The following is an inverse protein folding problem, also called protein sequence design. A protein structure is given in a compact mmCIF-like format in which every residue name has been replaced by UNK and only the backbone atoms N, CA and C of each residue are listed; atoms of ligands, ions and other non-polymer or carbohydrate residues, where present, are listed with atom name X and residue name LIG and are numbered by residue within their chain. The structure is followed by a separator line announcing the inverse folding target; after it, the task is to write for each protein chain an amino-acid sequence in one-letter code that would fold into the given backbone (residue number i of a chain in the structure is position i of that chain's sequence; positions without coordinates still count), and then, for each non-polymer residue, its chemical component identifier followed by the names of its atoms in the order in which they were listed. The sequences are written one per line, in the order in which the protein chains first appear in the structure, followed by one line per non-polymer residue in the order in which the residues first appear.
data_IF_361899165927
#
_entry.id   IF_361899165927
#
_cell.length_a   1.000
_cell.length_b   1.000
_cell.length_c   1.000
_cell.angle_alpha   90.00
_cell.angle_beta   90.00
_cell.angle_gamma   90.00
#
_symmetry.space_group_name_H-M   'P 1'
#
loop_
_entity.id
_entity.type
_entity.pdbx_description
1 polymer ?
#
# COMPACT_ATOMS: atom_id res chain seq x y z
N UNK A 1 38.87 2.35 -14.92
CA UNK A 1 37.57 2.68 -15.30
C UNK A 1 36.68 1.43 -14.84
N UNK A 2 36.82 0.98 -13.93
CA UNK A 2 36.36 -0.17 -13.28
C UNK A 2 35.05 -0.24 -13.28
N UNK A 3 34.69 -1.61 -13.01
CA UNK A 3 33.58 -2.46 -12.78
C UNK A 3 32.75 -2.13 -11.94
N UNK A 4 33.67 -1.74 -10.88
CA UNK A 4 32.80 -1.27 -8.23
C UNK A 4 32.14 -0.56 -8.91
N UNK A 5 32.18 0.96 -9.61
CA UNK A 5 31.51 1.44 -9.66
C UNK A 5 30.23 1.74 -10.15
N UNK A 6 30.32 0.44 -11.41
CA UNK A 6 28.83 -0.32 -12.16
C UNK A 6 28.25 -0.58 -10.56
N UNK A 7 28.53 -1.29 -10.29
CA UNK A 7 27.65 -1.87 -8.76
C UNK A 7 27.20 -0.98 -7.76
N UNK A 8 27.83 -0.25 -7.58
CA UNK A 8 27.12 1.05 -6.70
C UNK A 8 25.90 1.57 -7.26
N UNK A 9 26.04 2.20 -8.25
CA UNK A 9 24.91 2.45 -9.28
C UNK A 9 24.15 1.99 -9.27
N UNK A 10 23.95 0.45 -9.54
CA UNK A 10 23.01 -0.11 -9.24
C UNK A 10 22.43 -0.38 -7.94
N UNK A 11 22.95 -0.61 -6.72
CA UNK A 11 22.67 -0.56 -5.26
C UNK A 11 21.88 0.56 -5.02
N UNK A 12 22.36 2.62 -5.28
CA UNK A 12 21.58 3.46 -5.28
C UNK A 12 19.95 3.47 -6.34
N UNK A 13 20.20 3.14 -7.87
CA UNK A 13 19.34 3.29 -7.78
C UNK A 13 18.05 2.35 -7.69
N UNK A 14 18.63 0.93 -7.17
CA UNK A 14 16.94 0.21 -6.38
C UNK A 14 16.82 1.28 -5.07
N UNK A 15 17.56 1.85 -4.13
CA UNK A 15 17.38 2.85 -3.38
C UNK A 15 16.34 4.09 -3.56
N UNK A 16 16.89 4.05 -4.43
CA UNK A 16 15.64 5.40 -5.01
C UNK A 16 14.47 5.24 -5.44
N UNK A 17 14.11 3.18 -6.50
CA UNK A 17 12.78 3.65 -6.16
C UNK A 17 12.14 2.69 -5.54
N UNK A 18 12.87 2.63 -4.47
CA UNK A 18 11.81 2.47 -3.01
C UNK A 18 11.68 3.16 -2.29
N UNK A 19 12.13 4.61 -2.37
CA UNK A 19 11.79 5.47 -1.97
C UNK A 19 10.44 5.99 -2.32
N UNK A 20 10.44 6.27 -3.68
CA UNK A 20 9.13 6.24 -5.07
C UNK A 20 7.73 5.49 -4.82
N UNK A 21 8.53 4.10 -3.61
CA UNK A 21 7.56 3.13 -3.37
C UNK A 21 6.96 2.98 -1.87
N UNK A 22 7.57 4.08 -1.38
CA UNK A 22 6.63 4.45 -0.10
C UNK A 22 5.56 5.32 0.08
N UNK A 23 5.06 5.26 -1.26
CA UNK A 23 4.00 5.94 -1.51
C UNK A 23 2.34 5.89 -0.87
N UNK A 24 2.40 4.54 0.09
CA UNK A 24 1.11 4.25 0.74
C UNK A 24 1.87 4.04 2.14
N UNK A 25 1.62 5.00 3.28
CA UNK A 25 2.34 4.31 4.55
C UNK A 25 1.24 3.20 5.14
N UNK A 26 0.49 3.19 4.73
CA UNK A 26 -0.23 1.79 4.80
C UNK A 26 0.21 0.40 4.44
N UNK A 27 0.65 0.30 3.68
CA UNK A 27 1.88 -1.07 2.67
C UNK A 27 3.11 -0.99 3.61
N UNK A 28 3.95 0.00 3.78
CA UNK A 28 4.91 -0.27 4.39
C UNK A 28 4.31 -0.65 5.85
N UNK A 29 3.62 -0.52 6.61
CA UNK A 29 3.18 -1.06 8.24
C UNK A 29 2.59 -2.31 7.73
N UNK A 30 2.06 -2.83 7.34
CA UNK A 30 1.06 -3.94 6.94
C UNK A 30 2.40 -4.74 6.61
N UNK A 31 3.79 -4.98 5.91
CA UNK A 31 4.75 -5.49 5.42
C UNK A 31 5.55 -5.64 6.83
N UNK A 32 5.75 -4.29 7.65
CA UNK A 32 6.79 -4.28 8.58
C UNK A 32 5.51 -4.98 9.72
N UNK A 33 4.62 -5.64 9.98
CA UNK A 33 3.81 -6.04 10.90
C UNK A 33 4.00 -7.69 10.36
N UNK A 34 4.06 -8.02 9.49
CA UNK A 34 4.62 -9.34 8.67
C UNK A 34 5.33 -9.76 9.30
N UNK A 35 6.96 -8.62 8.95
CA UNK A 35 7.94 -9.09 9.05
C UNK A 35 8.24 -9.49 10.83
N UNK A 36 7.34 -8.58 11.36
CA UNK A 36 7.46 -8.90 12.96
C UNK A 36 6.83 -10.12 13.39
N UNK A 37 5.55 -10.63 12.94
CA UNK A 37 5.08 -12.20 13.12
C UNK A 37 5.95 -12.91 12.58
N UNK A 38 6.87 -12.94 11.31
CA UNK A 38 7.78 -13.92 10.86
C UNK A 38 9.17 -13.85 12.45
N UNK A 39 9.39 -13.00 12.94
CA UNK A 39 10.58 -13.08 13.78
C UNK A 39 9.97 -14.07 14.68
N UNK A 40 8.57 -13.43 15.34
CA UNK A 40 8.02 -14.04 16.79
C UNK A 40 7.72 -15.71 16.04
N UNK A 41 7.36 -16.22 15.15
CA UNK A 41 7.28 -17.38 14.62
C UNK A 41 8.93 -17.89 15.23
N UNK A 42 9.91 -17.67 14.29
CA UNK A 42 11.09 -17.95 14.49
C UNK A 42 11.63 -18.53 15.89
N UNK A 43 11.63 -17.48 16.85
CA UNK A 43 11.51 -17.25 18.22
C UNK A 43 10.92 -18.22 18.69
N UNK A 44 9.72 -18.63 18.37
CA UNK A 44 8.89 -19.60 18.88
C UNK A 44 9.11 -20.64 18.56
N UNK A 45 9.62 -21.40 17.38
CA UNK A 45 10.22 -22.49 16.82
C UNK A 45 11.58 -22.72 17.49
N UNK A 46 12.57 -21.81 17.78
CA UNK A 46 14.03 -21.65 18.74
C UNK A 46 13.92 -22.48 19.96
N UNK A 47 12.62 -21.91 20.76
CA UNK A 47 11.90 -22.23 22.09
C UNK A 47 11.81 -23.79 21.97
N UNK A 48 11.08 -24.08 20.97
CA UNK A 48 10.96 -25.23 20.96
C UNK A 48 11.81 -26.50 20.66
N UNK A 49 12.56 -25.98 19.51
CA UNK A 49 13.91 -26.68 19.37
C UNK A 49 14.88 -26.96 20.88
N UNK A 50 14.86 -25.93 21.68
CA UNK A 50 15.91 -25.99 22.60
C UNK A 50 14.79 -27.04 23.92
N UNK A 51 13.88 -26.56 24.49
CA UNK A 51 12.89 -27.00 24.89
C UNK A 51 12.55 -28.53 24.47
N UNK A 52 12.76 -29.38 23.34
CA UNK A 52 12.94 -30.72 22.77
C UNK A 52 14.35 -31.37 23.02
N UNK A 53 15.30 -30.50 22.54
CA UNK A 53 16.48 -31.12 23.24
C UNK A 53 16.89 -31.26 24.65
N UNK A 54 16.98 -30.25 25.81
CA UNK A 54 16.63 -30.39 26.66
C UNK A 54 16.06 -31.70 27.24
N UNK A 55 14.49 -32.02 26.49
CA UNK A 55 13.90 -33.03 27.23
C UNK A 55 14.25 -34.37 26.52
N UNK A 56 15.33 -34.50 25.25
CA UNK A 56 15.86 -35.52 24.88
C UNK A 56 17.06 -35.82 26.10
N UNK A 57 17.78 -34.80 26.55
CA UNK A 57 19.13 -35.38 27.66
C UNK A 57 18.33 -35.85 28.78
N UNK A 58 17.48 -35.07 29.37
CA UNK A 58 16.78 -35.28 30.65
C UNK A 58 16.21 -36.94 30.40
N UNK A 59 15.73 -37.58 29.31
CA UNK A 59 15.18 -38.95 28.67
C UNK A 59 16.75 -39.80 28.98
N UNK A 60 17.77 -39.17 28.40
CA UNK A 60 18.84 -39.89 28.82
C UNK A 60 19.13 -40.08 29.81
N UNK A 61 18.80 -38.61 30.86
CA UNK A 61 19.98 -38.62 32.25
C UNK A 61 18.74 -39.91 32.94
N UNK A 62 17.46 -40.02 32.96
CA UNK A 62 16.56 -41.11 33.72
C UNK A 62 16.71 -42.20 33.08
N UNK A 63 17.41 -42.76 31.97
CA UNK A 63 17.97 -44.05 31.71
C UNK A 63 18.86 -44.13 32.47
N UNK A 64 20.01 -43.55 32.67
CA UNK A 64 21.55 -43.65 33.44
C UNK A 64 20.76 -43.33 35.30
N UNK A 65 19.81 -43.18 35.06
CA UNK A 65 19.78 -42.67 37.04
C UNK A 65 18.84 -44.80 36.84
N UNK A 66 17.80 -45.14 36.10
CA UNK A 66 17.71 -46.27 35.68
C UNK A 66 18.77 -47.33 36.44
N UNK A 67 19.80 -47.46 35.07
CA UNK A 67 21.31 -48.24 35.89
C UNK A 67 21.99 -47.58 36.64
N UNK A 68 21.78 -47.04 37.43
CA UNK A 68 22.41 -46.68 38.58
C UNK A 68 21.83 -47.65 39.53
N UNK A 69 20.28 -47.22 39.90
CA UNK A 69 19.72 -48.22 40.49
C UNK A 69 20.00 -49.94 40.49
N UNK A 70 20.02 -50.33 39.22
CA UNK A 70 20.40 -51.78 38.70
C UNK A 70 21.26 -51.91 39.32
N UNK A 71 22.53 -51.04 38.97
CA UNK A 71 23.59 -51.52 39.64
C UNK A 71 23.85 -51.41 41.16
N UNK A 72 23.26 -50.50 41.99
CA UNK A 72 23.16 -50.18 43.30
C UNK A 72 22.28 -51.72 43.98
N UNK A 73 20.89 -52.22 43.11
CA UNK A 73 20.46 -53.61 43.81
C UNK A 73 21.28 -54.64 43.52
N UNK A 74 22.31 -54.75 42.71
CA UNK A 74 23.25 -55.63 41.93
C UNK A 74 24.02 -56.01 43.41
N UNK A 75 25.48 -54.42 43.85
CA UNK A 75 26.07 -54.41 44.72
C UNK A 75 25.66 -54.75 46.04
N UNK A 76 24.23 -54.69 46.69
CA UNK A 76 23.31 -54.87 47.60
C UNK A 76 23.24 -56.35 47.59
N UNK A 77 22.90 -57.11 46.46
CA UNK A 77 22.89 -58.19 46.64
C UNK A 77 24.37 -59.09 46.43
N UNK A 78 25.15 -58.59 45.54
CA UNK A 78 26.21 -59.59 45.60
C UNK A 78 27.21 -59.51 47.44
N UNK A 79 26.95 -58.22 48.13
CA UNK A 79 27.61 -57.80 49.40
C UNK A 79 26.16 -59.09 50.48
N UNK A 80 25.19 -59.45 50.47
CA UNK A 80 24.34 -60.38 50.65
C UNK A 80 24.96 -61.93 50.50
N UNK A 81 25.47 -62.08 49.08
CA UNK A 81 25.97 -63.77 49.03
C UNK A 81 27.61 -63.64 49.45
N UNK A 82 28.32 -62.83 50.01
CA UNK A 82 29.32 -62.88 50.46
C UNK A 82 30.45 -62.41 49.42
N UNK A 83 29.74 -62.25 48.19
CA UNK A 83 30.56 -61.89 46.63
C UNK A 83 30.78 -60.30 46.68
N UNK A 84 32.42 -59.88 47.57
CA UNK A 84 32.52 -58.55 47.29
C UNK A 84 33.13 -57.99 46.39
N UNK A 85 34.34 -59.13 45.70
CA UNK A 85 34.26 -58.84 44.49
C UNK A 85 33.31 -58.13 43.20
N UNK A 86 32.29 -58.85 43.23
CA UNK A 86 31.26 -58.60 42.08
C UNK A 86 30.25 -57.41 42.70
N UNK A 87 30.24 -56.81 44.04
CA UNK A 87 29.83 -55.76 44.73
C UNK A 87 30.72 -54.50 44.07
N UNK A 88 31.93 -54.82 44.32
CA UNK A 88 32.93 -53.69 44.09
C UNK A 88 33.00 -53.38 42.52
N UNK A 89 32.72 -54.39 41.30
CA UNK A 89 32.85 -54.46 40.16
C UNK A 89 31.62 -53.43 39.78
N UNK A 90 30.14 -53.72 40.51
CA UNK A 90 29.26 -53.04 40.11
C UNK A 90 29.01 -51.86 40.26
N UNK A 91 29.56 -51.20 41.73
CA UNK A 91 29.88 -50.22 42.12
C UNK A 91 30.68 -49.41 41.49
N UNK A 92 31.73 -49.98 41.12
CA UNK A 92 32.93 -48.81 39.37
C UNK A 92 32.05 -48.61 38.74
N UNK A 93 31.44 -49.48 37.97
CA UNK A 93 30.00 -49.25 37.06
C UNK A 93 29.43 -48.44 37.31
N UNK A 94 28.78 -47.94 38.78
CA UNK A 94 27.91 -46.98 39.22
C UNK A 94 28.57 -46.00 38.99
N UNK A 95 30.04 -45.40 39.53
CA UNK A 95 30.69 -44.30 39.65
C UNK A 95 31.22 -43.77 38.73
N UNK A 96 31.24 -44.70 37.25
CA UNK A 96 31.31 -44.35 35.72
C UNK A 96 29.98 -43.90 34.87
N UNK A 97 29.18 -44.31 35.52
CA UNK A 97 27.50 -43.89 35.07
C UNK A 97 27.57 -42.64 36.12
N UNK A 98 27.65 -42.16 37.04
CA UNK A 98 28.02 -40.88 38.03
C UNK A 98 28.07 -39.55 37.33
N UNK A 99 29.67 -40.26 36.78
CA UNK A 99 30.21 -39.04 36.21
C UNK A 99 29.85 -38.67 34.82
N UNK A 100 29.11 -39.51 33.92
CA UNK A 100 27.88 -39.46 32.39
C UNK A 100 26.84 -38.36 32.97
N UNK A 101 26.59 -38.91 34.32
CA UNK A 101 25.36 -38.09 34.69
C UNK A 101 25.48 -36.48 35.06
N UNK A 102 26.19 -36.44 35.77
CA UNK A 102 26.69 -35.10 36.27
C UNK A 102 27.03 -34.15 35.02
N UNK A 103 27.78 -34.87 33.76
CA UNK A 103 27.62 -34.33 32.49
C UNK A 103 26.64 -33.86 31.74
N UNK A 104 25.33 -34.74 31.99
CA UNK A 104 24.26 -34.67 31.46
C UNK A 104 23.56 -33.62 31.77
N UNK A 105 23.73 -33.12 33.37
CA UNK A 105 22.89 -32.62 34.29
C UNK A 105 23.03 -31.39 34.05
N UNK A 106 24.89 -30.95 33.78
CA UNK A 106 25.37 -30.05 33.22
C UNK A 106 24.92 -28.80 32.18
N UNK A 107 24.73 -30.41 30.89
CA UNK A 107 24.25 -29.79 29.74
C UNK A 107 22.63 -29.26 30.26
N UNK A 108 21.51 -29.89 30.51
CA UNK A 108 20.18 -29.74 30.74
C UNK A 108 20.31 -28.38 31.70
N UNK A 109 21.13 -28.08 32.76
CA UNK A 109 20.80 -26.51 33.53
C UNK A 109 21.61 -25.33 31.97
N UNK A 110 22.34 -26.09 31.45
CA UNK A 110 22.70 -25.01 30.08
C UNK A 110 21.54 -24.58 29.10
N UNK A 111 20.94 -25.72 28.85
CA UNK A 111 19.72 -25.73 28.12
C UNK A 111 18.74 -25.01 28.50
N UNK A 112 18.18 -24.94 29.99
CA UNK A 112 17.32 -24.45 31.00
C UNK A 112 17.39 -22.78 31.16
N UNK A 113 18.59 -22.34 30.95
CA UNK A 113 19.29 -20.98 30.92
C UNK A 113 18.58 -20.06 30.10
N UNK A 114 19.14 -21.32 28.62
CA UNK A 114 19.27 -20.69 27.13
C UNK A 114 17.58 -21.08 26.75
N UNK A 115 16.82 -21.50 27.25
CA UNK A 115 15.25 -21.97 27.63
C UNK A 115 14.80 -20.58 27.74
N UNK A 116 14.87 -20.16 28.97
CA UNK A 116 14.21 -19.16 29.94
C UNK A 116 14.73 -17.89 29.31
N UNK A 117 15.65 -17.61 28.85
CA UNK A 117 16.25 -16.30 28.13
C UNK A 117 15.58 -16.54 26.60
N UNK A 118 15.05 -17.46 26.42
CA UNK A 118 14.60 -17.08 24.40
C UNK A 118 12.90 -17.12 24.94
N UNK A 119 12.54 -17.87 26.46
CA UNK A 119 11.04 -17.49 26.25
C UNK A 119 11.04 -15.94 26.72
N UNK A 120 11.53 -15.51 27.27
CA UNK A 120 11.94 -13.68 27.59
C UNK A 120 12.07 -13.30 26.54
N UNK A 121 12.54 -13.70 25.50
CA UNK A 121 12.81 -12.48 23.88
C UNK A 121 11.62 -12.69 23.63
N UNK A 122 10.78 -13.96 23.42
CA UNK A 122 9.78 -14.43 22.94
C UNK A 122 8.57 -13.59 23.27
N UNK A 123 8.21 -13.46 25.04
CA UNK A 123 7.45 -12.87 25.36
C UNK A 123 7.29 -11.00 24.90
N UNK A 124 8.98 -10.59 25.09
CA UNK A 124 8.77 -9.10 25.12
C UNK A 124 8.75 -8.63 23.00
N UNK A 125 9.05 -9.62 22.21
CA UNK A 125 9.08 -9.76 21.08
C UNK A 125 7.47 -9.89 20.87
N UNK A 126 6.59 -10.65 21.19
CA UNK A 126 5.06 -10.61 21.25
C UNK A 126 4.20 -9.25 22.01
N UNK A 127 4.81 -8.69 23.63
CA UNK A 127 4.10 -7.29 23.13
C UNK A 127 4.75 -6.45 22.21
N UNK A 128 5.67 -6.04 21.89
CA UNK A 128 5.95 -5.29 20.28
C UNK A 128 5.26 -5.74 19.66
N UNK A 129 5.19 -6.61 18.89
CA UNK A 129 4.13 -7.08 17.95
C UNK A 129 2.87 -6.63 18.22
N UNK A 130 2.41 -6.72 19.20
CA UNK A 130 0.90 -5.62 19.86
C UNK A 130 0.56 -4.82 19.82
N UNK A 131 1.71 -3.83 20.16
CA UNK A 131 1.88 -2.82 20.39
C UNK A 131 2.16 -2.20 18.97
N UNK A 132 2.73 -2.66 18.12
CA UNK A 132 3.14 -2.24 16.71
C UNK A 132 1.19 -2.51 15.62
N UNK A 133 0.53 -3.70 16.27
CA UNK A 133 -0.62 -3.51 15.48
C UNK A 133 -1.47 -2.63 15.81
N UNK A 134 -1.65 -2.19 16.65
CA UNK A 134 -2.33 -1.13 17.48
C UNK A 134 -1.74 0.12 17.08
N UNK A 135 -0.45 0.47 17.27
CA UNK A 135 -0.15 1.92 16.49
C UNK A 135 -0.58 1.51 14.68
N UNK A 136 -0.13 0.56 14.17
CA UNK A 136 -0.49 0.44 13.07
C UNK A 136 -1.59 0.55 12.51
N UNK A 137 -3.16 0.27 13.10
CA UNK A 137 -4.79 0.84 12.92
C UNK A 137 -4.83 1.89 13.46
N UNK A 138 -4.33 2.57 14.09
CA UNK A 138 -3.99 4.27 14.40
C UNK A 138 -3.59 4.89 13.79
N UNK A 139 -2.55 4.81 12.89
CA UNK A 139 -2.11 5.31 11.53
C UNK A 139 -2.60 5.28 10.41
N UNK A 140 -3.34 3.82 10.55
CA UNK A 140 -4.12 4.20 9.09
C UNK A 140 -5.33 4.97 9.51
N UNK A 141 -5.87 4.69 10.33
CA UNK A 141 -7.14 5.49 10.85
C UNK A 141 -7.04 6.99 11.06
N UNK A 142 -5.87 7.69 11.49
CA UNK A 142 -5.30 9.06 10.89
C UNK A 142 -5.24 8.98 9.38
N UNK A 143 -4.54 8.45 8.53
CA UNK A 143 -4.57 8.74 7.10
C UNK A 143 -5.93 8.74 7.24
N UNK A 144 -6.26 7.94 6.88
CA UNK A 144 -7.45 7.89 6.12
C UNK A 144 -8.94 9.05 6.82
N UNK A 145 -8.39 9.87 7.86
CA UNK A 145 -9.20 10.90 8.47
C UNK A 145 -8.46 11.53 7.72
N UNK A 146 -7.69 12.19 7.36
CA UNK A 146 -6.62 13.25 6.76
C UNK A 146 -6.97 13.06 5.29
N UNK A 147 -6.73 11.85 4.36
CA UNK A 147 -7.40 11.83 3.55
C UNK A 147 -8.97 12.27 3.03
N UNK A 148 -10.18 12.04 3.78
CA UNK A 148 -11.17 12.69 3.96
C UNK A 148 -11.18 13.98 4.06
N UNK A 149 -10.70 14.71 5.21
CA UNK A 149 -10.31 16.25 5.23
C UNK A 149 -9.26 17.06 4.26
N UNK A 150 -8.56 16.89 3.35
CA UNK A 150 -8.16 16.92 2.53
C UNK A 150 -9.57 16.84 1.29
N UNK A 151 -9.94 15.72 1.21
CA UNK A 151 -11.27 15.39 0.00
C UNK A 151 -12.06 16.82 0.25
N UNK A 152 -12.72 16.69 1.49
CA UNK A 152 -13.56 17.52 1.63
C UNK A 152 -13.36 19.28 1.38
N UNK A 153 -12.28 19.31 1.72
CA UNK A 153 -11.22 20.83 1.44
C UNK A 153 -11.44 21.30 -0.18
N UNK A 154 -10.47 20.28 -0.35
CA UNK A 154 -11.18 20.60 -1.91
C UNK A 154 -12.46 20.68 -2.61
N UNK A 155 -13.14 20.47 -1.81
CA UNK A 155 -14.79 20.08 -2.75
C UNK A 155 -15.20 21.24 -1.96
N UNK A 156 -15.05 22.04 -0.84
CA UNK A 156 -15.67 23.53 -0.30
C UNK A 156 -14.96 24.41 -1.19
N UNK A 157 -13.56 24.22 -1.10
CA UNK A 157 -12.71 25.39 -1.97
C UNK A 157 -12.72 25.58 -3.48
N UNK A 158 -13.50 24.62 -3.79
CA UNK A 158 -13.98 24.91 -5.32
C UNK A 158 -12.54 24.74 -6.06
N UNK A 159 -11.58 24.04 -5.83
CA UNK A 159 -10.56 23.39 -6.22
C UNK A 159 -10.43 22.34 -7.44
N UNK A 160 -12.02 22.00 -7.61
CA UNK A 160 -12.36 20.64 -8.40
C UNK A 160 -12.35 21.10 -9.52
N UNK A 161 -11.88 20.37 -10.65
CA UNK A 161 -11.48 20.14 -12.42
C UNK A 161 -12.79 20.99 -12.51
N UNK A 162 -13.88 21.29 -12.64
CA UNK A 162 -15.62 21.70 -12.57
C UNK A 162 -15.58 23.17 -12.45
N UNK A 163 -14.44 23.76 -11.22
CA UNK A 163 -14.31 25.16 -10.93
C UNK A 163 -13.17 25.79 -12.25
N UNK A 164 -12.28 25.18 -12.61
CA UNK A 164 -10.82 25.55 -13.57
C UNK A 164 -12.08 25.70 -14.87
N UNK A 165 -12.84 24.49 -15.52
CA UNK A 165 -13.52 24.88 -16.23
C UNK A 165 -14.75 25.91 -16.43
N UNK A 166 -15.69 26.49 -15.55
CA UNK A 166 -16.75 27.37 -15.13
C UNK A 166 -15.58 28.99 -15.34
N UNK A 167 -14.28 28.49 -14.54
CA UNK A 167 -13.70 29.99 -15.18
C UNK A 167 -12.67 30.45 -16.67
N UNK A 168 -12.70 29.24 -16.93
CA UNK A 168 -12.03 29.12 -18.31
C UNK A 168 -13.43 29.72 -19.32
N UNK A 169 -14.70 29.45 -18.82
CA UNK A 169 -16.15 29.43 -19.61
C UNK A 169 -16.33 31.02 -19.28
N UNK A 170 -16.14 31.48 -18.39
CA UNK A 170 -16.05 32.83 -17.77
C UNK A 170 -14.76 34.01 -18.76
N UNK A 171 -13.88 33.53 -18.65
CA UNK A 171 -12.90 34.01 -19.54
C UNK A 171 -12.78 34.09 -20.90
N UNK A 172 -13.47 33.15 -21.91
CA UNK A 172 -13.55 33.11 -23.09
C UNK A 172 -14.69 34.15 -23.34
N UNK A 173 -15.99 33.93 -22.37
CA UNK A 173 -17.07 34.69 -22.40
C UNK A 173 -17.18 36.43 -22.59
N UNK A 174 -15.82 36.59 -21.41
CA UNK A 174 -15.26 37.88 -21.21
C UNK A 174 -14.57 38.43 -22.58
N UNK A 175 -13.55 37.47 -23.06
CA UNK A 175 -12.86 37.77 -24.58
C UNK A 175 -14.09 37.93 -25.65
N UNK A 176 -14.78 36.79 -25.89
CA UNK A 176 -15.71 37.32 -27.04
C UNK A 176 -16.55 38.78 -26.87
N UNK A 177 -16.90 39.21 -25.33
CA UNK A 177 -17.55 40.39 -25.07
C UNK A 177 -16.64 41.64 -25.60
N UNK A 178 -15.71 41.69 -25.27
CA UNK A 178 -14.09 42.70 -25.67
C UNK A 178 -14.20 42.48 -27.00
N UNK A 179 -14.28 41.17 -27.99
CA UNK A 179 -14.09 41.03 -29.19
C UNK A 179 -15.30 41.78 -30.08
N UNK A 180 -16.61 41.86 -29.59
CA UNK A 180 -17.72 42.54 -30.21
C UNK A 180 -18.18 43.94 -30.01
N UNK A 181 -17.72 44.15 -28.32
CA UNK A 181 -17.84 45.77 -28.66
C UNK A 181 -16.29 46.26 -29.60
N UNK A 182 -14.96 45.86 -29.60
CA UNK A 182 -14.49 46.17 -30.51
C UNK A 182 -14.33 45.97 -31.84
N UNK A 183 -15.57 45.39 -32.17
CA UNK A 183 -15.84 45.25 -33.49
C UNK A 183 -17.25 46.41 -34.07
N UNK A 184 -18.14 46.63 -32.74
CA UNK A 184 -19.12 47.78 -32.20
C UNK A 184 -18.09 49.26 -32.71
N UNK A 185 -17.00 49.19 -32.17
CA UNK A 185 -16.07 50.56 -32.18
C UNK A 185 -15.54 50.66 -33.22
N UNK A 186 -15.53 49.42 -34.06
CA UNK A 186 -14.65 49.90 -35.68
C UNK A 186 -15.92 50.11 -36.34
N UNK A 187 -16.85 49.51 -35.81
CA UNK A 187 -18.62 49.71 -36.66
C UNK A 187 -18.20 51.01 -37.08
N UNK A 188 -18.98 51.75 -35.80
CA UNK A 188 -19.21 53.31 -35.32
C UNK A 188 -18.00 53.97 -35.41
N UNK A 189 -16.73 53.69 -35.71
CA UNK A 189 -15.56 54.40 -35.96
C UNK A 189 -15.85 54.64 -37.74
N UNK A 190 -16.13 53.41 -38.35
CA UNK A 190 -16.42 53.10 -40.29
C UNK A 190 -17.80 54.19 -40.30
N UNK A 191 -18.88 53.77 -39.56
CA UNK A 191 -20.01 55.06 -40.02
C UNK A 191 -19.90 56.49 -39.63
N UNK A 192 -19.10 57.02 -38.88
CA UNK A 192 -18.43 57.91 -38.12
C UNK A 192 -17.74 58.76 -39.51
N UNK A 193 -16.30 57.86 -40.07
CA UNK A 193 -15.50 58.01 -41.02
C UNK A 193 -16.28 58.20 -42.34
N UNK A 194 -17.59 57.86 -42.45
CA UNK A 194 -18.06 58.04 -44.09
C UNK A 194 -18.09 56.66 -44.48
N UNK A 195 -17.20 55.68 -44.41
CA UNK A 195 -16.81 54.67 -45.10
C UNK A 195 -17.83 53.98 -45.22
N UNK A 196 -19.00 53.76 -44.26
CA UNK A 196 -20.02 52.54 -44.45
C UNK A 196 -21.24 53.20 -45.37
N UNK A 197 -21.31 54.40 -46.55
CA UNK A 197 -21.97 54.85 -47.48
C UNK A 197 -21.30 53.99 -48.96
N UNK A 198 -20.11 53.20 -48.99
CA UNK A 198 -19.94 52.77 -50.17
C UNK A 198 -20.25 51.25 -49.77
N UNK A 199 -20.81 50.98 -49.47
CA UNK A 199 -20.55 49.00 -49.18
C UNK A 199 -22.63 48.93 -49.01
N UNK A 200 -23.11 49.58 -48.98
CA UNK A 200 -24.94 49.33 -49.79
C UNK A 200 -25.26 48.76 -51.14
N UNK A 201 -24.53 48.12 -50.76
CA UNK A 201 -24.96 46.80 -51.69
C UNK A 201 -26.16 46.34 -52.17
N UNK A 202 -27.21 47.25 -53.13
CA UNK A 202 -28.67 47.07 -53.81
C UNK A 202 -28.54 46.40 -54.93
N UNK A 203 -28.67 45.21 -55.03
CA UNK A 203 -29.04 44.84 -56.06
C UNK A 203 -29.64 43.16 -56.37
N UNK A 204 -29.60 42.33 -55.18
CA UNK A 204 -29.90 40.73 -55.03
C UNK A 204 -30.87 40.86 -54.19
N UNK A 205 -31.29 41.22 -53.14
CA UNK A 205 -32.18 40.89 -52.77
C UNK A 205 -33.85 41.36 -52.86
N UNK A 206 -33.73 43.06 -53.37
CA UNK A 206 -35.16 43.68 -54.21
C UNK A 206 -35.12 42.87 -55.52
N UNK A 207 -34.51 42.20 -56.49
CA UNK A 207 -34.21 41.55 -57.71
C UNK A 207 -35.40 39.92 -57.54
N UNK A 208 -35.21 39.34 -56.22
CA UNK A 208 -36.05 38.05 -55.88
C UNK A 208 -37.34 38.49 -54.95
N UNK A 209 -37.80 39.84 -54.51
CA UNK A 209 -38.66 40.42 -53.82
C UNK A 209 -39.64 40.92 -54.96
N UNK A 210 -39.22 41.41 -56.23
CA UNK A 210 -39.83 42.13 -57.43
C UNK A 210 -40.54 40.94 -58.56
N UNK A 211 -39.40 39.82 -58.30
CA UNK A 211 -40.14 38.25 -59.15
C UNK A 211 -41.27 38.23 -58.31
N UNK A 212 -41.32 37.58 -57.28
CA UNK A 212 -42.37 37.32 -56.43
C UNK A 212 -44.02 38.12 -56.00
N UNK A 213 -43.51 39.47 -56.28
CA UNK A 213 -44.77 40.75 -56.61
C UNK A 213 -45.18 40.88 -58.12
N UNK A 214 -43.80 40.43 -59.04
CA UNK A 214 -44.32 40.26 -60.24
C UNK A 214 -45.65 39.19 -60.93
N UNK A 215 -45.29 37.44 -60.57
CA UNK A 215 -45.96 36.47 -60.23
C UNK A 215 -47.70 37.18 -59.67
N UNK A 216 -47.39 37.80 -58.80
CA UNK A 216 -48.91 37.81 -58.06
C UNK A 216 -49.51 39.08 -58.99
N UNK A 217 -49.15 40.09 -59.52
CA UNK A 217 -49.86 40.84 -60.68
C UNK A 217 -49.94 40.31 -61.84
N UNK A 218 -49.20 38.97 -62.39
CA UNK A 218 -49.77 38.64 -63.93
C UNK A 218 -50.64 37.29 -63.19
N UNK A 219 -50.76 36.93 -62.46
CA UNK A 219 -52.16 36.39 -62.02
C UNK A 219 -53.66 37.03 -61.78
N UNK A 220 -53.19 38.27 -60.88
CA UNK A 220 -54.49 39.32 -60.69
C UNK A 220 -54.70 39.98 -62.25
N UNK A 221 -53.76 40.59 -63.29
CA UNK A 221 -54.18 40.19 -65.07
C UNK A 221 -55.12 39.62 -65.55
N UNK A 222 -54.31 38.10 -65.51
CA UNK A 222 -54.48 36.88 -66.02
C UNK A 222 -56.14 36.86 -65.92
N UNK A 223 -56.78 36.69 -64.24
CA UNK A 223 -57.90 36.44 -64.04
C UNK A 223 -58.76 37.15 -64.37
N UNK A 224 -58.25 38.69 -64.35
CA UNK A 224 -59.33 39.90 -65.03
C UNK A 224 -59.30 39.85 -66.86
N UNK A 225 -58.18 39.37 -67.79
CA UNK A 225 -58.28 38.89 -68.98
C UNK A 225 -59.25 37.63 -69.38
N UNK A 226 -59.51 36.98 -68.10
CA UNK A 226 -60.29 35.39 -68.27
C UNK A 226 -62.02 36.03 -68.26
N UNK A 227 -62.10 37.30 -67.31
CA UNK A 227 -63.68 37.00 -67.21
C UNK A 227 -63.91 38.29 -67.87
N UNK A 228 -63.14 39.19 -69.04
CA UNK A 228 -63.41 39.71 -70.42
C UNK A 228 -63.29 38.78 -71.62
N UNK A 229 -63.14 37.58 -71.43
CA UNK A 229 -63.23 36.57 -72.59
C UNK A 229 -64.22 35.42 -72.67
N UNK A 230 -65.44 35.48 -70.92
CA UNK A 230 -65.94 34.85 -70.64
C UNK A 230 -67.13 34.82 -71.54
N UNK A 231 -67.40 34.66 -72.88
CA UNK A 231 -68.58 33.68 -73.46
C UNK A 231 -68.35 32.44 -73.96
#
# INVERSE_FOLDING_TARGET
MGLLNRMSTVVKAKMNTIMDRAEDPNETLDYSYQKQLELLQNVKRGVAEVTTSKKRLELQRAKLSQKMDQLESQAREAVKSDREDLARKALERKSAIIVQAQSLDQQIAELEEEQAKLEAAERRLSAKVESFRVKKETIKAQYSAAEAQVKVTESLTGISEEMADVGLAVQRSEEKIETMKARSFALDELVEKGILEEFSGGDDVERELAEVRARDRIESDLARLKSEEGR
#
